data_IF_216888341174
#
_entry.id   IF_216888341174
#
_cell.length_a   1.000
_cell.length_b   1.000
_cell.length_c   1.000
_cell.angle_alpha   90.00
_cell.angle_beta   90.00
_cell.angle_gamma   90.00
#
_symmetry.space_group_name_H-M   'P 1'
#
loop_
_entity.id
_entity.type
_entity.pdbx_description
1 polymer ?
#
# COMPACT_ATOMS: atom_id res chain seq x y z
N UNK A 1 -5.98 16.77 7.63
CA UNK A 1 -5.79 14.41 7.97
C UNK A 1 -4.26 14.29 8.06
N UNK A 2 -4.39 14.27 9.56
CA UNK A 2 -3.72 14.37 10.39
C UNK A 2 -2.62 13.52 10.38
N UNK A 3 -0.80 13.88 10.67
CA UNK A 3 0.20 13.11 10.43
C UNK A 3 0.05 11.97 11.85
N UNK A 4 -0.56 11.37 12.58
CA UNK A 4 -0.60 10.89 13.49
C UNK A 4 -1.20 9.51 14.05
N UNK A 5 -0.17 8.64 12.00
CA UNK A 5 -0.41 7.16 12.57
C UNK A 5 -1.39 6.14 12.83
N UNK A 6 -2.82 7.04 12.80
CA UNK A 6 -3.85 6.03 13.21
C UNK A 6 -4.95 5.98 11.87
N UNK A 7 -4.72 7.19 11.13
CA UNK A 7 -5.83 6.54 9.56
C UNK A 7 -5.52 5.41 9.20
N UNK A 8 -6.12 4.30 9.16
CA UNK A 8 -5.69 2.93 8.93
C UNK A 8 -5.78 3.86 7.03
N UNK A 9 -4.38 3.81 6.62
CA UNK A 9 -4.20 3.85 5.28
C UNK A 9 -3.55 2.86 4.27
N UNK A 10 -4.41 2.57 3.62
CA UNK A 10 -4.08 1.12 2.59
C UNK A 10 -3.03 1.68 1.96
N UNK A 11 -2.30 0.70 1.70
CA UNK A 11 -1.05 0.53 1.01
C UNK A 11 0.02 1.75 1.53
N UNK A 12 0.47 2.22 2.68
CA UNK A 12 1.45 2.71 2.99
C UNK A 12 1.72 1.73 4.13
N UNK A 13 2.89 1.00 3.94
CA UNK A 13 3.22 0.30 4.34
C UNK A 13 4.32 -0.33 5.52
N UNK A 14 5.33 1.24 5.04
CA UNK A 14 6.68 1.48 5.69
C UNK A 14 6.01 2.42 7.27
N UNK A 15 4.50 3.10 7.12
CA UNK A 15 4.22 3.72 7.90
C UNK A 15 4.66 5.21 8.09
N UNK A 16 5.24 6.15 7.07
CA UNK A 16 5.55 7.47 7.06
C UNK A 16 4.47 8.29 6.49
N UNK A 17 3.34 8.17 6.29
CA UNK A 17 2.41 8.84 6.14
C UNK A 17 1.80 9.21 4.54
N UNK A 18 2.86 8.69 3.58
CA UNK A 18 2.83 8.63 2.05
C UNK A 18 2.59 7.68 1.75
N UNK A 19 1.97 7.67 0.63
CA UNK A 19 1.58 6.54 -0.53
C UNK A 19 2.95 6.52 -1.40
N UNK A 20 4.08 5.89 -1.53
CA UNK A 20 5.72 6.75 -2.19
C UNK A 20 6.02 5.33 -2.52
N UNK A 21 7.34 5.62 -3.41
CA UNK A 21 8.05 4.77 -4.36
C UNK A 21 9.10 3.59 -3.31
N UNK A 22 8.58 4.21 -1.85
CA UNK A 22 9.27 3.42 -0.33
C UNK A 22 7.92 2.37 -0.65
N UNK A 23 6.74 2.50 -0.55
CA UNK A 23 5.77 1.87 -0.33
C UNK A 23 5.52 1.07 -1.64
N UNK A 24 5.69 1.68 -2.64
CA UNK A 24 5.94 0.04 -3.84
C UNK A 24 6.71 -0.43 -3.84
N UNK A 25 7.85 -0.22 -3.22
CA UNK A 25 9.28 -1.09 -2.96
C UNK A 25 8.45 -2.25 -2.15
N UNK A 26 8.13 -1.70 -1.06
CA UNK A 26 7.40 -3.06 -0.13
C UNK A 26 6.26 -3.84 -0.58
N UNK A 27 4.85 -3.22 -1.79
CA UNK A 27 3.93 -3.91 -2.13
C UNK A 27 4.69 -5.11 -3.58
N UNK A 28 5.78 -4.64 -4.25
CA UNK A 28 6.43 -5.47 -4.96
C UNK A 28 7.42 -6.68 -4.25
N UNK A 29 8.05 -6.20 -3.39
CA UNK A 29 8.51 -7.24 -2.01
C UNK A 29 7.62 -8.39 -1.86
N UNK A 30 6.74 -8.49 -1.66
CA UNK A 30 5.28 -8.99 -1.37
C UNK A 30 4.55 -9.76 -2.45
N UNK A 31 5.28 -9.01 -3.56
CA UNK A 31 4.38 -10.29 -4.64
C UNK A 31 4.13 -11.32 -5.18
N UNK A 32 3.14 -11.82 -5.19
CA UNK A 32 2.36 -13.05 -5.42
C UNK A 32 2.15 -13.66 -3.84
N UNK A 33 2.09 -13.05 -2.55
CA UNK A 33 1.81 -12.92 -1.14
C UNK A 33 1.24 -12.41 -0.72
N UNK A 34 0.28 -12.33 0.05
CA UNK A 34 -0.91 -12.03 1.15
C UNK A 34 -0.51 -10.97 1.35
N UNK A 35 1.14 -10.46 1.60
CA UNK A 35 1.57 -9.27 2.37
C UNK A 35 1.26 -7.57 1.81
N UNK A 36 0.74 -7.79 0.62
CA UNK A 36 0.36 -6.48 -0.24
C UNK A 36 -0.93 -6.47 -0.85
N UNK A 37 -1.94 -7.43 -0.37
CA UNK A 37 -3.09 -7.46 -0.87
C UNK A 37 -3.95 -6.65 -0.14
N UNK A 38 -4.65 -5.55 -1.08
CA UNK A 38 -5.28 -4.54 -1.17
C UNK A 38 -6.86 -4.67 -1.51
N UNK A 39 -6.88 -5.81 -2.14
CA UNK A 39 -8.06 -6.36 -2.67
C UNK A 39 -9.00 -7.48 -1.85
N UNK A 40 -8.06 -7.89 -0.92
CA UNK A 40 -8.37 -9.13 0.18
C UNK A 40 -8.65 -10.61 -0.84
N UNK A 41 -8.43 -10.76 -2.18
CA UNK A 41 -7.94 -11.76 -2.49
C UNK A 41 -7.23 -12.75 -2.91
N UNK A 42 -6.34 -12.79 -1.71
CA UNK A 42 -5.51 -13.41 -1.16
C UNK A 42 -3.85 -13.29 -1.52
N UNK A 43 -3.85 -12.57 -2.75
CA UNK A 43 -2.11 -12.47 -3.52
C UNK A 43 -2.30 -10.73 -3.79
N UNK A 44 -0.63 -10.82 -3.59
CA UNK A 44 -0.39 -9.30 -4.00
C UNK A 44 -0.13 -9.36 -5.24
N UNK A 45 -0.72 -8.36 -6.45
CA UNK A 45 -0.76 -8.97 -8.16
C UNK A 45 -1.53 -7.03 -8.79
N UNK A 46 -1.53 -7.20 -9.98
CA UNK A 46 -1.75 -6.05 -10.48
C UNK A 46 -2.81 -5.68 -10.14
N UNK A 47 -3.79 -6.23 -9.57
CA UNK A 47 -4.59 -5.05 -9.13
C UNK A 47 -4.70 -4.71 -8.00
N UNK A 48 -3.87 -5.11 -6.78
CA UNK A 48 -3.53 -4.18 -5.71
C UNK A 48 -2.83 -3.28 -5.88
N UNK A 49 -1.53 -3.49 -6.92
CA UNK A 49 -1.34 -2.14 -7.59
C UNK A 49 -1.68 -1.26 -8.26
N UNK A 50 -2.81 -1.70 -9.27
CA UNK A 50 -3.78 -0.66 -9.79
C UNK A 50 -4.72 0.05 -8.46
N UNK A 51 -4.92 -1.01 -7.59
CA UNK A 51 -5.34 0.29 -6.24
C UNK A 51 -4.63 1.15 -5.73
N UNK A 52 -3.20 0.38 -5.31
CA UNK A 52 -1.78 1.31 -4.47
C UNK A 52 -1.74 2.69 -5.53
N UNK A 53 -1.57 2.75 -6.65
CA UNK A 53 -1.51 3.59 -7.82
C UNK A 53 -2.52 4.78 -7.54
N UNK A 54 -3.62 4.19 -7.25
CA UNK A 54 -4.91 5.07 -7.42
C UNK A 54 -4.91 6.03 -5.94
N UNK A 55 -4.08 5.15 -5.04
CA UNK A 55 -4.18 6.24 -3.35
C UNK A 55 -2.31 7.10 -3.37
N UNK A 56 -2.09 7.03 -4.55
CA UNK A 56 -0.61 7.67 -4.59
C UNK A 56 -0.56 9.00 -3.93
N UNK A 57 0.53 9.14 -3.12
CA UNK A 57 0.60 10.59 -2.46
C UNK A 57 0.01 10.35 -0.90
N UNK A 58 -0.10 11.53 -0.46
CA UNK A 58 -0.08 11.92 1.11
C UNK A 58 -1.57 11.10 1.55
N UNK A 59 -1.61 10.85 2.96
CA UNK A 59 -2.44 10.38 3.60
C UNK A 59 -3.05 11.42 4.67
#
# INVERSE_FOLDING_TARGET
ADCDGILDCPGDFNHDGHRNGGDLGTLLAWWGTPGGDLNGDGTTNGADLGLFLGYWGDC
#
